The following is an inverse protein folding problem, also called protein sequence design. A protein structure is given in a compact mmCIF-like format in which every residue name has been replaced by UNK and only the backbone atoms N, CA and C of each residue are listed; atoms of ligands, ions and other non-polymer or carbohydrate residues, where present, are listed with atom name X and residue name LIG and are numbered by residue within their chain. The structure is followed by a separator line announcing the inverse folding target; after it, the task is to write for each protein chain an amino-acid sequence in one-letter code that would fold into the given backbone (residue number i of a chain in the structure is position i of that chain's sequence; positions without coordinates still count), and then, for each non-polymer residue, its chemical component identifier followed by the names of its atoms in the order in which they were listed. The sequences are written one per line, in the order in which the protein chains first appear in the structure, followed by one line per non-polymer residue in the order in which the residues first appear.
data_IF_795798260029
#
_entry.id   IF_795798260029
#
_cell.length_a   1.000
_cell.length_b   1.000
_cell.length_c   1.000
_cell.angle_alpha   90.00
_cell.angle_beta   90.00
_cell.angle_gamma   90.00
#
_symmetry.space_group_name_H-M   'P 1'
#
loop_
_entity.id
_entity.type
_entity.pdbx_description
1 polymer ?
#
# COMPACT_ATOMS: atom_id res chain seq x y z
N UNK A 1 15.38 2.07 -11.65
CA UNK A 1 16.84 1.59 -11.30
C UNK A 1 18.21 1.29 -12.36
N UNK A 2 17.82 1.17 -13.91
CA UNK A 2 17.98 1.04 -14.55
C UNK A 2 20.01 2.45 -15.25
N UNK A 3 19.31 3.92 -14.03
CA UNK A 3 20.09 4.88 -14.03
C UNK A 3 20.41 5.07 -12.87
N UNK A 4 19.74 4.53 -12.03
CA UNK A 4 20.07 5.30 -10.44
C UNK A 4 21.03 4.06 -9.83
N UNK A 5 21.89 4.37 -9.82
CA UNK A 5 22.81 3.77 -8.37
C UNK A 5 22.30 3.76 -7.05
N UNK A 6 22.33 2.74 -6.00
CA UNK A 6 22.03 2.66 -4.70
C UNK A 6 22.79 3.68 -4.20
N UNK A 7 22.55 4.52 -3.06
CA UNK A 7 21.07 4.31 -2.70
C UNK A 7 19.86 4.68 -3.16
N UNK A 8 18.23 4.18 -3.35
CA UNK A 8 17.34 4.72 -4.23
C UNK A 8 16.06 4.64 -3.22
N UNK A 9 15.81 5.59 -3.16
CA UNK A 9 14.35 5.68 -2.02
C UNK A 9 13.62 6.78 -3.73
N UNK A 10 12.32 5.93 -3.97
CA UNK A 10 11.57 6.43 -4.59
C UNK A 10 10.25 6.25 -4.54
N UNK A 11 9.28 7.25 -4.31
CA UNK A 11 8.00 6.84 -5.01
C UNK A 11 7.52 7.09 -6.55
N UNK A 12 6.21 6.21 -6.49
CA UNK A 12 5.77 6.30 -8.10
C UNK A 12 4.55 6.17 -8.35
N UNK A 13 3.69 7.73 -7.81
CA UNK A 13 2.50 7.66 -8.00
C UNK A 13 1.95 7.96 -9.48
N UNK A 14 0.55 6.85 -9.67
CA UNK A 14 0.27 6.63 -11.44
C UNK A 14 -0.97 6.08 -11.41
N UNK A 15 -1.61 6.26 -12.42
CA UNK A 15 -2.75 5.25 -12.87
C UNK A 15 -2.86 4.09 -13.02
N UNK A 16 -2.92 3.22 -13.08
CA UNK A 16 -2.85 1.66 -13.19
C UNK A 16 -4.70 0.95 -13.63
N UNK A 17 -4.25 0.13 -14.77
CA UNK A 17 -5.56 -0.30 -15.35
C UNK A 17 -5.60 -2.06 -14.70
N UNK A 18 -6.85 -2.18 -14.75
CA UNK A 18 -6.94 -3.59 -14.44
C UNK A 18 -8.54 -3.59 -15.25
N UNK A 19 -8.27 -5.34 -15.23
CA UNK A 19 -9.74 -5.49 -16.47
C UNK A 19 -10.64 -6.23 -15.11
N UNK A 20 -11.59 -5.00 -14.72
CA UNK A 20 -12.20 -5.50 -13.39
C UNK A 20 -13.99 -4.93 -13.88
N UNK A 21 -14.77 -5.49 -13.71
CA UNK A 21 -15.95 -4.38 -13.92
C UNK A 21 -16.08 -3.51 -12.68
N UNK A 22 -16.60 -1.63 -12.87
CA UNK A 22 -16.74 -1.30 -11.86
C UNK A 22 -17.74 -1.51 -10.85
N UNK A 23 -17.47 -1.74 -9.71
CA UNK A 23 -18.37 -1.99 -8.33
C UNK A 23 -18.33 -0.78 -7.49
N UNK A 24 -18.72 -0.98 -6.18
CA UNK A 24 -17.88 -0.08 -5.13
C UNK A 24 -16.73 -0.15 -4.82
N UNK A 25 -16.10 -1.60 -5.04
CA UNK A 25 -15.26 -1.90 -4.11
C UNK A 25 -13.97 -2.17 -5.36
N UNK A 26 -14.27 -2.01 -6.58
CA UNK A 26 -13.19 -2.06 -7.53
C UNK A 26 -13.26 -1.45 -8.89
N UNK A 27 -12.41 -0.93 -9.27
CA UNK A 27 -12.38 0.23 -10.57
C UNK A 27 -11.24 -0.56 -11.81
N UNK A 28 -11.97 -0.36 -13.23
CA UNK A 28 -11.07 -0.39 -13.54
C UNK A 28 -9.80 0.31 -14.29
N UNK A 29 -9.43 1.47 -13.61
CA UNK A 29 -8.88 2.47 -13.50
C UNK A 29 -8.72 3.16 -12.56
N UNK A 30 -7.70 3.06 -11.55
CA UNK A 30 -7.04 3.37 -10.36
C UNK A 30 -5.82 4.40 -9.74
N UNK A 31 -5.39 4.51 -8.83
CA UNK A 31 -4.18 4.97 -8.78
C UNK A 31 -3.35 4.57 -7.87
N UNK A 32 -2.33 3.99 -8.04
CA UNK A 32 -1.33 3.23 -7.43
C UNK A 32 -0.74 4.60 -6.64
N UNK A 33 0.40 4.18 -5.49
CA UNK A 33 1.68 4.75 -5.35
C UNK A 33 2.91 3.48 -4.69
N UNK A 34 3.53 3.40 -5.66
CA UNK A 34 4.36 2.36 -5.07
C UNK A 34 5.65 2.58 -4.93
N UNK A 35 6.32 2.45 -3.48
CA UNK A 35 7.69 2.62 -3.04
C UNK A 35 8.73 1.67 -3.51
N UNK A 36 10.12 1.95 -3.60
CA UNK A 36 10.99 1.04 -3.07
C UNK A 36 12.26 1.82 -2.46
N UNK A 37 12.54 1.43 -1.91
CA UNK A 37 13.95 1.60 -1.01
C UNK A 37 14.96 0.20 -1.04
N UNK A 38 16.66 0.62 -1.67
CA UNK A 38 17.17 0.22 -2.26
C UNK A 38 18.54 0.85 -1.26
N UNK A 39 19.35 0.11 -0.22
CA UNK A 39 20.38 0.36 0.01
C UNK A 39 21.04 -0.76 0.86
N UNK A 40 22.60 -0.54 1.48
CA UNK A 40 23.14 -1.53 2.13
C UNK A 40 22.49 -1.69 3.65
N UNK A 41 22.02 -2.89 4.11
CA UNK A 41 21.38 -2.76 5.20
C UNK A 41 20.29 -2.92 5.74
N UNK A 42 19.13 -2.88 4.64
CA UNK A 42 18.14 -2.41 5.01
C UNK A 42 17.05 -3.79 5.09
N UNK A 43 16.61 -4.10 6.16
CA UNK A 43 15.78 -5.06 6.53
C UNK A 43 13.83 -5.11 6.86
N UNK A 44 13.69 -5.89 6.89
CA UNK A 44 12.09 -5.84 7.04
C UNK A 44 11.69 -5.28 8.17
N UNK A 45 12.47 -5.15 9.34
CA UNK A 45 12.05 -4.35 10.09
C UNK A 45 11.62 -2.48 9.87
N UNK A 46 12.59 -2.15 8.91
CA UNK A 46 12.40 -1.10 8.03
C UNK A 46 11.03 -0.95 7.57
N UNK A 47 10.97 -1.70 6.65
CA UNK A 47 9.50 -1.82 5.90
C UNK A 47 8.49 -2.10 7.36
N UNK A 48 8.38 -2.42 8.04
CA UNK A 48 7.50 -2.28 9.04
C UNK A 48 7.23 -0.77 9.60
N UNK A 49 8.49 -0.63 10.35
CA UNK A 49 8.59 0.82 10.57
C UNK A 49 7.91 2.16 9.77
N UNK A 50 8.61 2.01 8.33
CA UNK A 50 7.93 2.90 7.28
C UNK A 50 6.34 2.76 7.06
N UNK A 51 5.99 1.37 6.79
CA UNK A 51 4.34 1.25 7.43
C UNK A 51 3.57 1.93 8.09
N UNK A 52 4.22 1.49 9.63
CA UNK A 52 3.56 1.98 10.69
C UNK A 52 3.56 3.24 11.17
N UNK A 53 4.80 3.73 10.55
CA UNK A 53 4.68 5.48 10.65
C UNK A 53 3.40 6.40 9.54
N UNK A 54 3.70 5.37 8.00
CA UNK A 54 2.77 6.20 6.90
C UNK A 54 0.78 5.55 7.82
N UNK A 55 0.80 4.42 8.16
CA UNK A 55 -0.37 4.65 8.44
C UNK A 55 -0.80 5.48 9.85
N UNK A 56 0.37 5.94 10.70
CA UNK A 56 -0.09 6.68 11.96
C UNK A 56 -0.60 7.79 11.36
N UNK A 57 0.25 8.21 10.50
CA UNK A 57 0.29 9.98 9.53
C UNK A 57 -1.01 9.91 8.75
N UNK A 58 -1.63 9.03 8.48
CA UNK A 58 -2.79 9.41 7.35
C UNK A 58 -3.52 8.56 7.80
N UNK A 59 -3.81 7.94 8.59
CA UNK A 59 -5.35 7.68 9.61
C UNK A 59 -5.50 7.76 11.29
N UNK A 60 -3.81 8.20 11.98
CA UNK A 60 -4.23 8.87 13.38
C UNK A 60 -3.68 8.12 14.28
N UNK A 61 -2.75 8.63 15.42
CA UNK A 61 -1.93 8.08 16.11
C UNK A 61 -2.02 6.49 16.61
N UNK A 62 -3.48 6.49 17.25
CA UNK A 62 -4.11 5.33 17.91
C UNK A 62 -4.25 3.73 16.81
N UNK A 63 -3.77 3.82 15.44
CA UNK A 63 -4.05 3.29 14.66
C UNK A 63 -2.83 1.86 14.58
N UNK A 64 -2.95 0.80 14.27
CA UNK A 64 -2.32 -0.43 14.45
C UNK A 64 -2.36 -1.05 13.21
N UNK A 65 -0.83 -1.56 12.55
CA UNK A 65 -0.70 -2.21 11.95
C UNK A 65 -0.79 -3.98 12.17
N UNK A 66 -1.02 -4.39 11.13
CA UNK A 66 -1.26 -6.04 10.80
C UNK A 66 -0.55 -5.99 9.84
N UNK A 67 0.57 -7.19 10.10
CA UNK A 67 1.26 -8.02 8.70
C UNK A 67 0.91 -9.45 8.77
N UNK A 68 0.14 -9.67 7.60
CA UNK A 68 -0.32 -11.33 7.25
C UNK A 68 0.75 -11.48 6.35
N UNK A 69 1.47 -12.69 6.44
CA UNK A 69 2.53 -13.25 5.12
C UNK A 69 1.29 -13.63 4.35
N UNK A 70 1.88 -13.07 2.97
CA UNK A 70 1.77 -13.51 1.57
C UNK A 70 2.72 -13.59 0.47
N UNK A 71 2.06 -13.92 -0.68
CA UNK A 71 3.46 -14.25 -1.78
C UNK A 71 3.09 -12.83 -2.72
N UNK A 72 4.13 -12.51 -3.21
CA UNK A 72 4.15 -12.09 -3.94
C UNK A 72 5.09 -12.02 -5.34
N UNK A 73 5.07 -12.04 -6.60
CA UNK A 73 6.17 -12.55 -7.37
C UNK A 73 7.73 -12.08 -7.29
N UNK A 74 7.54 -10.78 -6.79
CA UNK A 74 8.73 -9.55 -6.73
C UNK A 74 9.55 -9.04 -5.52
N UNK A 75 8.78 -10.37 -4.50
CA UNK A 75 9.38 -9.81 -3.26
C UNK A 75 9.20 -11.25 -2.20
N UNK A 76 10.33 -10.88 -1.21
CA UNK A 76 10.23 -12.47 -0.84
C UNK A 76 11.89 -11.88 0.54
N UNK A 77 10.74 -12.17 1.79
CA UNK A 77 9.44 -12.12 2.07
C UNK A 77 8.93 -10.93 2.10
N UNK A 78 7.20 -11.63 1.88
CA UNK A 78 6.21 -10.82 1.17
C UNK A 78 4.97 -10.96 2.63
N UNK A 79 4.19 -9.41 2.47
CA UNK A 79 3.26 -9.48 3.56
C UNK A 79 1.98 -8.48 2.68
N UNK A 80 1.05 -9.14 3.35
CA UNK A 80 -0.37 -7.97 3.30
C UNK A 80 -0.44 -6.95 4.31
N UNK A 81 -0.79 -5.92 4.33
CA UNK A 81 -0.44 -4.82 5.50
C UNK A 81 -2.41 -4.74 5.94
N UNK A 82 -2.69 -4.95 7.32
CA UNK A 82 -4.05 -4.56 7.71
C UNK A 82 -3.78 -3.16 8.62
N UNK A 83 -5.11 -2.36 8.42
CA UNK A 83 -5.01 -1.65 9.14
C UNK A 83 -6.47 -1.59 10.25
N UNK A 84 -5.76 -0.74 11.79
CA UNK A 84 -7.18 -1.64 12.72
C UNK A 84 -8.47 -0.58 12.07
N UNK A 85 -9.29 -0.65 11.88
CA UNK A 85 -10.74 -0.48 11.72
C UNK A 85 -11.07 1.04 12.22
N UNK A 86 -11.80 2.09 12.04
CA UNK A 86 -12.00 3.36 12.41
C UNK A 86 -12.97 3.52 12.96
N UNK A 87 -14.17 2.70 12.92
CA UNK A 87 -15.59 2.62 13.43
C UNK A 87 -15.39 1.87 14.74
N UNK A 88 -14.77 0.65 15.04
CA UNK A 88 -15.16 0.27 16.00
C UNK A 88 -13.59 0.19 16.84
N UNK A 89 -12.42 0.87 16.26
CA UNK A 89 -11.18 0.62 16.85
C UNK A 89 -10.77 -0.58 17.07
N UNK A 90 -11.26 -2.11 16.05
CA UNK A 90 -10.21 -2.92 16.03
C UNK A 90 -11.44 -4.14 16.72
N UNK A 91 -12.07 -3.95 17.59
CA UNK A 91 -13.54 -4.82 18.05
C UNK A 91 -14.77 -5.93 17.07
N UNK A 92 -14.40 -5.07 15.74
CA UNK A 92 -15.35 -5.80 14.62
C UNK A 92 -16.50 -4.82 14.57
N UNK A 93 -17.06 -4.39 12.98
CA UNK A 93 -18.10 -4.13 12.66
C UNK A 93 -18.77 -4.54 11.63
N UNK A 94 -19.81 -4.12 10.90
CA UNK A 94 -20.36 -4.78 9.58
C UNK A 94 -19.52 -4.30 8.43
N UNK A 95 -18.58 -2.46 8.52
CA UNK A 95 -18.04 -2.32 7.77
C UNK A 95 -16.35 -3.04 7.54
N UNK A 96 -15.84 -3.48 8.94
CA UNK A 96 -15.03 -4.41 8.54
C UNK A 96 -15.28 -5.94 8.48
N UNK A 97 -15.99 -6.10 7.64
CA UNK A 97 -16.61 -7.30 7.64
C UNK A 97 -16.52 -8.47 9.35
N UNK A 98 -17.07 -7.60 10.43
CA UNK A 98 -16.46 -7.77 11.59
C UNK A 98 -15.19 -8.38 12.00
N UNK A 99 -14.15 -8.40 11.33
CA UNK A 99 -12.51 -8.61 11.50
C UNK A 99 -12.02 -7.86 12.40
N UNK A 100 -12.23 -6.42 12.21
CA UNK A 100 -11.59 -5.42 12.98
C UNK A 100 -10.59 -4.73 12.27
N UNK A 101 -10.13 -5.23 10.98
CA UNK A 101 -9.04 -5.16 10.31
C UNK A 101 -9.45 -4.79 9.29
N UNK A 102 -8.85 -3.58 7.96
CA UNK A 102 -8.77 -3.62 6.18
C UNK A 102 -7.87 -3.68 5.93
N UNK A 103 -7.56 -4.52 4.98
CA UNK A 103 -6.47 -4.16 4.01
C UNK A 103 -6.29 -3.44 3.62
N UNK A 104 -4.75 -2.72 3.33
CA UNK A 104 -5.22 -1.13 2.62
C UNK A 104 -3.58 -1.51 1.97
N UNK A 105 -2.78 -2.40 2.03
CA UNK A 105 -1.58 -2.26 1.18
C UNK A 105 -1.19 -3.95 0.47
N UNK A 106 -0.24 -3.65 -0.16
CA UNK A 106 1.08 -5.02 0.17
C UNK A 106 2.18 -4.45 0.29
N UNK A 107 3.20 -5.21 0.60
CA UNK A 107 4.80 -5.01 0.81
C UNK A 107 5.69 -6.57 1.11
N UNK A 108 6.96 -6.27 0.36
CA UNK A 108 7.73 -6.93 0.82
C UNK A 108 9.60 -6.73 0.63
N UNK A 109 10.34 -7.68 1.07
CA UNK A 109 11.36 -7.36 0.57
C UNK A 109 11.75 -7.51 -0.83
N UNK A 110 12.29 -6.69 -1.32
CA UNK A 110 12.76 -7.08 -2.88
C UNK A 110 13.68 -8.54 -3.45
N UNK A 111 12.95 -9.10 -4.42
CA UNK A 111 13.55 -10.19 -4.46
C UNK A 111 14.70 -10.08 -5.06
N UNK A 112 16.02 -11.07 -4.61
CA UNK A 112 17.05 -11.07 -5.40
C UNK A 112 17.16 -11.09 -7.08
N UNK A 113 16.46 -11.85 -8.00
CA UNK A 113 16.06 -11.70 -9.01
C UNK A 113 16.15 -10.77 -9.81
N UNK A 114 15.08 -9.90 -8.86
CA UNK A 114 14.94 -8.50 -9.72
C UNK A 114 15.92 -7.75 -9.38
N UNK A 115 16.68 -7.56 -8.69
CA UNK A 115 18.29 -7.17 -9.11
C UNK A 115 18.88 -7.21 -10.01
N UNK A 116 18.70 -8.70 -10.37
CA UNK A 116 19.61 -9.23 -11.63
C UNK A 116 19.37 -8.12 -12.65
N UNK A 117 18.09 -7.97 -12.32
CA UNK A 117 17.46 -7.61 -14.41
C UNK A 117 17.91 -6.04 -14.28
N UNK A 118 18.45 -5.07 -13.10
CA UNK A 118 18.75 -3.81 -13.40
C UNK A 118 20.15 -3.80 -12.74
N UNK A 119 21.24 -4.90 -12.78
CA UNK A 119 22.52 -4.89 -12.38
C UNK A 119 22.80 -4.33 -11.20
N UNK A 120 22.15 -4.69 -10.05
CA UNK A 120 22.38 -4.63 -8.41
C UNK A 120 22.97 -5.68 -8.26
N UNK A 121 24.08 -5.67 -6.89
CA UNK A 121 24.49 -6.77 -6.32
C UNK A 121 24.00 -6.94 -5.21
N UNK A 122 22.89 -8.42 -5.05
CA UNK A 122 21.68 -8.69 -3.91
C UNK A 122 22.93 -8.98 -2.85
N UNK A 123 23.81 -9.68 -2.99
CA UNK A 123 24.91 -9.90 -1.49
C UNK A 123 25.42 -8.68 -1.20
N UNK A 124 25.35 -7.42 -1.41
CA UNK A 124 25.54 -5.82 -1.32
C UNK A 124 24.45 -5.22 -0.95
N UNK A 125 23.57 -4.92 -1.37
CA UNK A 125 22.33 -4.58 -1.73
C UNK A 125 21.11 -5.17 -0.97
N UNK A 126 20.20 -4.64 -0.19
CA UNK A 126 19.08 -5.04 0.23
C UNK A 126 17.96 -4.03 0.06
N UNK A 127 16.58 -4.64 -0.18
CA UNK A 127 15.58 -3.34 -0.14
C UNK A 127 14.34 -4.16 -0.22
N UNK A 128 13.45 -3.12 0.03
CA UNK A 128 11.79 -3.52 0.43
C UNK A 128 10.86 -2.66 -0.24
N UNK A 129 9.88 -3.15 -0.88
CA UNK A 129 8.98 -2.59 -1.99
C UNK A 129 7.44 -2.51 -1.13
N UNK A 130 6.58 -1.56 -1.47
CA UNK A 130 5.29 -1.29 -1.02
C UNK A 130 4.39 -0.91 -2.17
N UNK A 131 3.07 -1.14 -2.22
CA UNK A 131 2.23 -0.97 -3.31
C UNK A 131 0.67 -0.47 -2.09
N UNK A 132 0.38 0.54 -2.58
CA UNK A 132 -1.27 1.17 -2.41
C UNK A 132 -2.10 1.74 -3.12
N UNK A 133 -3.06 1.20 -2.64
CA UNK A 133 -4.40 2.26 -3.90
C UNK A 133 -5.06 3.24 -2.78
N UNK A 134 -4.34 4.30 -3.52
CA UNK A 134 -5.23 6.02 -3.37
C UNK A 134 -6.09 5.67 -2.85
N UNK A 135 -7.50 5.72 -3.94
CA UNK A 135 -8.97 5.30 -4.02
C UNK A 135 -8.96 4.27 -2.46
N UNK A 136 -8.43 3.55 -2.17
CA UNK A 136 -8.81 2.54 -0.80
C UNK A 136 -8.91 3.64 0.06
N UNK A 137 -7.39 4.05 0.60
CA UNK A 137 -6.69 4.73 1.50
C UNK A 137 -7.91 6.09 1.59
N UNK A 138 -8.33 6.35 0.52
CA UNK A 138 -9.16 7.62 0.47
C UNK A 138 -10.74 7.27 0.86
N UNK A 139 -10.79 6.21 0.41
CA UNK A 139 -12.26 5.55 1.25
C UNK A 139 -12.49 5.35 2.39
N UNK A 140 -11.37 4.56 2.86
CA UNK A 140 -11.10 4.37 4.16
C UNK A 140 -11.38 5.53 5.35
N UNK A 141 -10.53 6.85 4.97
CA UNK A 141 -10.03 8.07 5.51
C UNK A 141 -11.43 9.06 5.26
N UNK A 142 -12.22 8.90 4.66
CA UNK A 142 -13.18 10.22 4.43
C UNK A 142 -14.35 9.18 4.84
N UNK A 143 -14.81 7.72 4.73
CA UNK A 143 -15.62 6.62 4.79
C UNK A 143 -17.20 7.19 3.37
N UNK A 144 -15.98 7.13 2.67
CA UNK A 144 -16.07 6.86 1.36
C UNK A 144 -17.26 5.75 1.03
N UNK A 145 -18.57 5.53 0.72
CA UNK A 145 -19.22 4.35 0.38
C UNK A 145 -19.06 2.95 -0.74
N UNK A 146 -18.41 4.13 -1.81
CA UNK A 146 -18.27 3.75 -2.81
C UNK A 146 -17.30 4.10 -4.05
N UNK A 147 -16.40 3.45 -4.18
CA UNK A 147 -15.14 3.95 -4.92
C UNK A 147 -15.72 4.42 -6.27
N UNK A 148 -16.86 4.28 -6.76
CA UNK A 148 -17.16 5.29 -8.16
C UNK A 148 -17.25 6.67 -8.08
N UNK A 149 -17.45 7.17 -6.78
CA UNK A 149 -17.68 8.51 -6.37
C UNK A 149 -16.65 9.65 -6.64
N UNK A 150 -15.77 8.83 -6.79
CA UNK A 150 -14.01 9.67 -6.81
C UNK A 150 -14.02 9.04 -8.36
N UNK A 151 -14.49 8.68 -9.25
CA UNK A 151 -14.91 9.27 -10.64
C UNK A 151 -15.76 9.81 -11.33
N UNK A 152 -16.56 9.82 -10.64
CA UNK A 152 -17.89 10.28 -11.32
C UNK A 152 -18.26 11.63 -11.65
N UNK A 153 -17.26 12.50 -10.99
CA UNK A 153 -17.24 13.98 -10.62
C UNK A 153 -18.41 15.21 -10.61
N UNK A 154 -19.26 14.09 -9.61
CA UNK A 154 -20.19 15.07 -8.58
C UNK A 154 -19.73 16.01 -8.19
N UNK A 155 -20.06 17.45 -8.49
CA UNK A 155 -19.25 18.53 -7.69
C UNK A 155 -21.00 18.38 -6.07
N UNK A 156 -21.54 17.90 -5.81
CA UNK A 156 -21.97 17.38 -4.11
C UNK A 156 -20.88 16.62 -3.70
N UNK A 157 -20.13 15.80 -4.07
CA UNK A 157 -19.25 14.83 -3.19
C UNK A 157 -17.89 15.84 -3.12
N UNK A 158 -17.50 16.48 -4.05
CA UNK A 158 -15.86 17.16 -5.10
C UNK A 158 -16.34 18.43 -3.65
N UNK A 159 -16.97 19.04 -3.17
CA UNK A 159 -16.98 20.21 -2.27
C UNK A 159 -16.88 19.52 -1.12
N UNK A 160 -17.13 18.57 -0.41
CA UNK A 160 -16.64 18.37 0.88
C UNK A 160 -15.37 18.17 1.33
N UNK A 161 -14.59 18.49 0.55
CA UNK A 161 -13.13 18.01 0.71
C UNK A 161 -12.53 19.72 0.15
#
# INVERSE_FOLDING_TARGET
LERLKPPVYVLAPGKVYRRDIADPSHLPQFTQIEGIVVDEGITFADLKGTLDHFVREIFGPDRKTRFRPHFFPFTEPSAEVDVSCGICAGEGCRFCKNTGWLEILGCGMVDPNVFGYVNIDPEKYTGFAFGLGVERIAALKYNVPDLRMLLEGDMRFLRQF
#
